data_IF_189421686139
#
_entry.id   IF_189421686139
#
_cell.length_a   1.000
_cell.length_b   1.000
_cell.length_c   1.000
_cell.angle_alpha   90.00
_cell.angle_beta   90.00
_cell.angle_gamma   90.00
#
_symmetry.space_group_name_H-M   'P 1'
#
loop_
_entity.id
_entity.type
_entity.pdbx_description
1 polymer ?
#
# COMPACT_ATOMS: atom_id res chain seq x y z
N UNK A 1 8.60 -61.85 71.65
CA UNK A 1 7.78 -61.83 70.62
C UNK A 1 7.72 -60.66 69.83
N UNK A 2 8.59 -60.85 68.44
CA UNK A 2 8.44 -59.54 67.93
C UNK A 2 7.61 -60.20 66.74
N UNK A 3 7.14 -59.54 65.48
CA UNK A 3 6.25 -59.32 64.49
C UNK A 3 6.75 -59.42 63.51
N UNK A 4 6.04 -60.69 62.61
CA UNK A 4 6.16 -61.36 61.34
C UNK A 4 6.97 -60.16 60.09
N UNK A 5 7.88 -59.80 59.48
CA UNK A 5 7.88 -59.70 58.01
C UNK A 5 7.14 -59.41 57.17
N UNK A 6 6.67 -58.54 56.78
CA UNK A 6 6.04 -58.72 55.32
C UNK A 6 6.64 -58.74 54.08
N UNK A 7 6.12 -59.86 53.11
CA UNK A 7 6.64 -60.42 52.24
C UNK A 7 6.44 -59.17 51.16
N UNK A 8 7.38 -58.56 50.30
CA UNK A 8 7.38 -57.73 49.35
C UNK A 8 6.92 -58.47 48.24
N UNK A 9 6.08 -58.23 47.22
CA UNK A 9 5.33 -58.73 46.11
C UNK A 9 6.32 -57.90 44.45
N UNK A 10 5.75 -58.84 43.92
CA UNK A 10 6.93 -58.54 42.52
C UNK A 10 6.26 -57.66 41.65
N UNK A 11 7.09 -56.38 41.16
CA UNK A 11 6.91 -55.10 40.33
C UNK A 11 6.35 -56.11 39.34
N UNK A 12 5.08 -55.68 38.56
CA UNK A 12 4.67 -55.56 37.19
C UNK A 12 5.37 -54.91 36.14
N UNK A 13 5.79 -56.25 35.33
CA UNK A 13 6.79 -55.14 34.67
C UNK A 13 5.50 -54.39 33.23
N UNK A 14 5.90 -53.26 32.86
CA UNK A 14 5.37 -52.45 32.02
C UNK A 14 5.85 -52.62 30.77
N UNK A 15 4.70 -52.15 30.12
CA UNK A 15 4.57 -52.81 28.65
C UNK A 15 6.15 -52.17 27.74
N UNK A 16 6.35 -52.93 26.78
CA UNK A 16 7.82 -53.11 25.92
C UNK A 16 7.08 -51.99 24.99
N UNK A 17 7.43 -50.94 24.92
CA UNK A 17 7.45 -50.29 23.27
C UNK A 17 8.08 -50.88 22.22
N UNK A 18 7.42 -51.21 21.32
CA UNK A 18 7.22 -51.75 19.68
C UNK A 18 8.36 -50.95 19.37
N UNK A 19 9.30 -50.70 19.22
CA UNK A 19 10.24 -50.18 18.20
C UNK A 19 9.15 -50.27 16.57
N UNK A 20 8.64 -49.56 15.94
CA UNK A 20 8.22 -49.18 14.90
C UNK A 20 9.60 -49.17 13.69
N UNK A 21 9.96 -50.68 12.94
CA UNK A 21 10.59 -50.67 12.00
C UNK A 21 10.54 -49.47 11.45
N UNK A 22 11.47 -48.43 10.86
CA UNK A 22 11.48 -47.65 9.61
C UNK A 22 11.35 -48.17 8.31
N UNK A 23 10.37 -47.30 7.93
CA UNK A 23 9.92 -47.35 6.49
C UNK A 23 10.83 -46.98 5.56
N UNK A 24 11.34 -48.33 4.31
CA UNK A 24 12.37 -48.17 3.65
C UNK A 24 11.56 -47.23 2.64
N UNK A 25 12.66 -45.94 2.56
CA UNK A 25 12.78 -44.85 1.77
C UNK A 25 12.20 -45.47 0.07
N UNK A 26 11.04 -45.25 -0.36
CA UNK A 26 10.62 -45.47 -1.79
C UNK A 26 12.13 -44.84 -2.56
N UNK A 27 12.16 -45.75 -3.91
CA UNK A 27 13.44 -44.67 -4.30
C UNK A 27 12.64 -43.63 -5.58
N UNK A 28 13.78 -42.74 -5.58
CA UNK A 28 13.59 -41.16 -6.56
C UNK A 28 12.75 -41.43 -7.59
N UNK A 29 11.45 -40.71 -7.56
CA UNK A 29 11.33 -40.67 -8.67
C UNK A 29 11.77 -40.50 -9.89
N UNK A 30 11.12 -40.88 -10.97
CA UNK A 30 12.26 -40.40 -12.64
C UNK A 30 11.90 -38.94 -12.29
N UNK A 31 13.17 -38.44 -13.08
CA UNK A 31 13.18 -37.06 -13.69
C UNK A 31 11.72 -36.89 -13.95
N UNK A 32 11.65 -37.28 -15.31
CA UNK A 32 10.19 -37.06 -16.02
C UNK A 32 8.31 -36.86 -15.03
N UNK A 33 8.76 -37.55 -14.03
CA UNK A 33 7.95 -37.79 -13.00
C UNK A 33 7.73 -36.84 -12.10
N UNK A 34 9.38 -36.61 -11.75
CA UNK A 34 9.64 -35.01 -10.91
C UNK A 34 8.67 -33.92 -11.91
N UNK A 35 9.19 -33.57 -12.58
CA UNK A 35 8.98 -32.63 -13.69
C UNK A 35 7.13 -32.15 -13.81
N UNK A 36 6.57 -33.10 -13.92
CA UNK A 36 5.17 -33.64 -14.08
C UNK A 36 4.77 -33.18 -12.58
N UNK A 37 5.00 -33.88 -11.54
CA UNK A 37 4.51 -33.26 -10.33
C UNK A 37 4.98 -32.00 -10.19
N UNK A 38 6.01 -30.83 -10.28
CA UNK A 38 6.43 -30.00 -10.18
C UNK A 38 5.24 -28.86 -10.92
N UNK A 39 5.07 -29.35 -12.24
CA UNK A 39 4.17 -28.71 -13.28
C UNK A 39 2.57 -28.34 -12.32
N UNK A 40 2.07 -29.72 -11.85
CA UNK A 40 0.80 -29.72 -11.11
C UNK A 40 1.10 -28.74 -10.05
N UNK A 41 1.98 -29.03 -9.08
CA UNK A 41 1.82 -27.96 -8.22
C UNK A 41 2.31 -26.62 -8.51
N UNK A 42 2.61 -25.75 -9.94
CA UNK A 42 2.84 -24.56 -10.40
C UNK A 42 1.86 -24.42 -11.36
N UNK A 43 0.54 -25.20 -11.84
CA UNK A 43 -0.36 -24.92 -11.84
C UNK A 43 -0.86 -24.17 -10.49
N UNK A 44 -1.63 -25.08 -9.89
CA UNK A 44 -2.34 -24.61 -8.74
C UNK A 44 -1.20 -23.30 -8.24
N UNK A 45 0.00 -23.29 -7.80
CA UNK A 45 0.36 -21.72 -7.30
C UNK A 45 -0.10 -20.55 -7.98
N UNK A 46 0.17 -21.01 -9.61
CA UNK A 46 -0.64 -20.02 -10.59
C UNK A 46 -1.63 -19.45 -10.29
N UNK A 47 -2.70 -20.43 -10.26
CA UNK A 47 -4.67 -20.32 -9.96
C UNK A 47 -4.49 -19.49 -8.77
N UNK A 48 -3.83 -19.57 -7.83
CA UNK A 48 -3.99 -19.36 -6.54
C UNK A 48 -3.05 -17.92 -5.87
N UNK A 49 -2.47 -17.43 -7.07
CA UNK A 49 -1.79 -16.35 -7.24
C UNK A 49 -0.76 -16.20 -6.75
N UNK A 50 0.31 -17.74 -6.07
CA UNK A 50 1.29 -17.56 -5.24
C UNK A 50 2.68 -17.30 -5.81
N UNK A 51 3.08 -16.33 -6.43
CA UNK A 51 3.97 -16.01 -7.53
C UNK A 51 5.23 -16.10 -7.13
N UNK A 52 5.45 -16.27 -5.83
CA UNK A 52 7.24 -16.44 -5.11
C UNK A 52 7.02 -17.75 -4.94
N UNK A 53 5.93 -18.40 -5.34
CA UNK A 53 6.38 -19.93 -4.45
C UNK A 53 6.46 -20.14 -6.13
N UNK A 54 5.69 -19.75 -7.48
CA UNK A 54 5.71 -20.34 -8.91
C UNK A 54 6.80 -19.95 -9.07
N UNK A 55 7.67 -18.68 -9.28
CA UNK A 55 8.51 -18.57 -9.27
C UNK A 55 9.83 -19.98 -9.03
N UNK A 56 9.74 -20.20 -8.01
CA UNK A 56 10.58 -20.63 -7.16
C UNK A 56 10.69 -22.63 -8.02
N UNK A 57 9.10 -23.05 -8.06
CA UNK A 57 9.18 -24.25 -8.65
C UNK A 57 9.39 -23.98 -10.11
N UNK A 58 9.24 -22.89 -10.92
CA UNK A 58 10.01 -23.02 -12.03
C UNK A 58 11.16 -22.98 -12.05
N UNK A 59 12.25 -22.27 -10.83
CA UNK A 59 13.72 -22.63 -10.99
C UNK A 59 13.93 -23.83 -10.90
N UNK A 60 13.11 -24.59 -9.77
CA UNK A 60 13.32 -26.66 -9.86
C UNK A 60 12.95 -26.82 -11.50
N UNK A 61 12.24 -26.67 -12.06
CA UNK A 61 11.97 -27.06 -13.11
C UNK A 61 12.54 -27.00 -14.03
N UNK A 62 13.39 -25.60 -14.29
CA UNK A 62 14.53 -25.32 -15.30
C UNK A 62 15.88 -25.86 -15.01
N UNK A 63 15.97 -26.12 -13.39
CA UNK A 63 16.85 -26.55 -12.91
C UNK A 63 17.38 -28.41 -13.21
N UNK A 64 16.39 -29.17 -13.85
CA UNK A 64 16.02 -30.29 -14.08
C UNK A 64 16.16 -30.00 -15.75
N UNK A 65 15.32 -29.66 -16.44
CA UNK A 65 15.28 -28.88 -17.73
C UNK A 65 15.54 -27.84 -17.97
N UNK A 66 16.86 -27.56 -18.01
CA UNK A 66 17.29 -25.41 -18.81
C UNK A 66 16.74 -25.09 -20.26
N UNK A 67 15.91 -26.23 -20.82
CA UNK A 67 15.56 -25.56 -22.10
C UNK A 67 13.44 -26.05 -22.54
N UNK A 68 13.10 -26.29 -21.13
CA UNK A 68 11.87 -25.85 -20.75
C UNK A 68 11.00 -24.55 -20.81
N UNK A 69 10.90 -24.34 -22.71
CA UNK A 69 9.88 -23.44 -22.98
C UNK A 69 8.99 -22.86 -22.21
N UNK A 70 8.38 -23.59 -21.56
CA UNK A 70 7.00 -23.51 -20.35
C UNK A 70 6.78 -23.29 -19.39
N UNK A 71 8.26 -23.68 -18.96
CA UNK A 71 8.63 -23.64 -16.98
C UNK A 71 9.10 -21.99 -17.64
N UNK A 72 9.90 -21.35 -19.16
CA UNK A 72 10.67 -19.96 -18.21
C UNK A 72 9.27 -19.21 -18.97
N UNK A 73 8.33 -19.34 -19.71
CA UNK A 73 7.45 -18.36 -20.23
C UNK A 73 6.48 -18.14 -18.65
N UNK A 74 6.16 -19.62 -18.18
CA UNK A 74 5.48 -19.22 -16.59
C UNK A 74 6.32 -18.35 -15.65
N UNK A 75 7.37 -19.05 -15.77
CA UNK A 75 8.46 -17.45 -14.76
C UNK A 75 8.51 -16.49 -15.16
N UNK A 76 8.10 -16.04 -16.49
CA UNK A 76 8.55 -14.68 -16.95
C UNK A 76 7.32 -14.01 -16.33
N UNK A 77 5.82 -14.76 -16.47
CA UNK A 77 4.28 -14.06 -16.31
C UNK A 77 4.55 -14.29 -14.72
N UNK A 78 5.18 -14.93 -13.83
CA UNK A 78 5.00 -14.86 -12.29
C UNK A 78 6.13 -13.83 -12.34
N UNK A 79 7.17 -13.41 -12.88
CA UNK A 79 8.03 -12.25 -12.26
C UNK A 79 7.04 -11.08 -12.27
N UNK A 80 6.63 -10.94 -14.31
CA UNK A 80 6.03 -9.66 -14.27
C UNK A 80 4.45 -9.44 -13.10
N UNK A 81 3.70 -10.50 -12.81
CA UNK A 81 3.03 -10.51 -11.76
C UNK A 81 3.18 -10.01 -10.72
N UNK A 82 4.62 -10.41 -9.98
CA UNK A 82 5.31 -10.32 -8.84
C UNK A 82 5.70 -8.99 -8.81
N UNK A 83 5.74 -8.13 -9.72
CA UNK A 83 6.71 -6.68 -9.63
C UNK A 83 7.99 -7.01 -9.75
N UNK A 84 8.10 -8.14 -10.01
CA UNK A 84 9.95 -8.20 -10.62
C UNK A 84 10.26 -7.93 -12.05
N UNK A 85 10.33 -6.74 -11.96
CA UNK A 85 10.78 -6.39 -13.58
C UNK A 85 12.01 -6.32 -13.78
N UNK A 86 13.29 -5.81 -12.90
CA UNK A 86 14.23 -5.72 -13.49
C UNK A 86 15.17 -7.17 -13.15
N UNK A 87 14.82 -8.36 -12.61
CA UNK A 87 15.06 -9.17 -12.45
C UNK A 87 13.98 -10.67 -14.03
N UNK A 88 13.41 -9.89 -14.30
CA UNK A 88 12.54 -10.27 -15.51
C UNK A 88 13.49 -9.86 -16.74
N UNK A 89 14.49 -8.71 -17.10
CA UNK A 89 15.13 -8.16 -17.99
C UNK A 89 16.01 -9.00 -18.28
N UNK A 90 16.59 -9.84 -17.38
CA UNK A 90 17.70 -10.38 -17.43
C UNK A 90 17.16 -11.67 -17.79
N UNK A 91 16.15 -12.27 -17.96
CA UNK A 91 15.83 -13.07 -18.44
C UNK A 91 14.98 -13.42 -20.23
N UNK A 92 14.74 -12.32 -20.44
CA UNK A 92 13.69 -12.00 -21.36
C UNK A 92 14.78 -12.21 -22.40
N UNK A 93 14.73 -12.69 -23.86
CA UNK A 93 14.98 -12.67 -24.53
C UNK A 93 14.24 -11.69 -25.90
N UNK A 94 14.95 -12.28 -27.10
CA UNK A 94 14.61 -10.99 -28.54
C UNK A 94 12.99 -11.28 -28.78
N UNK A 95 12.15 -12.80 -28.39
CA UNK A 95 11.01 -12.60 -28.64
C UNK A 95 10.13 -12.40 -27.42
N UNK A 96 10.52 -11.69 -26.51
CA UNK A 96 9.48 -11.34 -25.34
C UNK A 96 9.96 -9.47 -25.53
N UNK A 97 9.55 -8.97 -26.68
CA UNK A 97 10.03 -7.21 -26.85
C UNK A 97 9.35 -6.37 -26.18
N UNK A 98 7.94 -6.92 -26.30
CA UNK A 98 6.48 -6.53 -25.55
C UNK A 98 6.46 -6.31 -24.11
N UNK A 99 7.18 -7.39 -23.55
CA UNK A 99 7.61 -7.84 -21.78
C UNK A 99 8.57 -7.01 -21.18
N UNK A 100 9.79 -7.36 -22.11
CA UNK A 100 11.16 -6.25 -22.11
C UNK A 100 10.33 -4.63 -22.46
N UNK A 101 9.71 -3.97 -23.05
CA UNK A 101 9.15 -2.86 -23.24
C UNK A 101 8.34 -2.31 -21.70
N UNK A 102 7.41 -3.61 -21.59
CA UNK A 102 6.66 -3.12 -20.37
C UNK A 102 7.48 -3.15 -18.82
N UNK A 103 8.29 -3.89 -19.13
CA UNK A 103 9.07 -3.85 -17.67
C UNK A 103 9.88 -2.63 -17.94
N UNK A 104 10.49 -2.39 -18.71
CA UNK A 104 11.29 -1.03 -19.04
C UNK A 104 10.27 0.19 -18.13
N UNK A 105 9.28 0.04 -18.54
CA UNK A 105 8.18 1.34 -18.87
C UNK A 105 7.75 1.17 -16.80
N UNK A 106 7.76 0.40 -16.52
CA UNK A 106 7.42 -0.10 -15.13
C UNK A 106 8.76 0.58 -14.28
N UNK A 107 10.00 0.35 -14.78
CA UNK A 107 10.85 1.06 -14.00
C UNK A 107 11.43 2.05 -14.45
N UNK A 108 10.39 3.21 -14.89
CA UNK A 108 10.22 4.56 -15.10
C UNK A 108 11.72 4.95 -15.98
N UNK A 109 12.07 3.90 -17.17
CA UNK A 109 12.76 3.83 -18.29
C UNK A 109 12.08 3.66 -19.64
N UNK A 110 10.98 4.74 -19.86
CA UNK A 110 10.10 5.65 -20.51
C UNK A 110 11.18 5.09 -22.22
N UNK A 111 12.01 6.00 -22.03
CA UNK A 111 13.11 6.42 -23.62
C UNK A 111 12.97 5.11 -23.76
N UNK A 112 14.09 4.10 -22.79
CA UNK A 112 13.89 3.01 -23.81
C UNK A 112 13.04 1.96 -23.94
N UNK A 113 12.12 2.16 -23.31
CA UNK A 113 10.53 1.02 -23.36
C UNK A 113 9.89 1.74 -25.01
N UNK A 114 9.93 2.81 -24.85
CA UNK A 114 9.65 3.50 -26.81
C UNK A 114 10.65 3.08 -27.71
N UNK A 115 12.08 2.78 -27.38
CA UNK A 115 12.54 2.66 -28.80
C UNK A 115 11.98 0.96 -29.01
N UNK A 116 12.55 0.21 -27.81
CA UNK A 116 11.63 -1.16 -28.05
C UNK A 116 10.16 -0.89 -28.86
N UNK A 117 9.16 -0.32 -28.56
CA UNK A 117 8.13 -0.22 -29.21
C UNK A 117 8.11 0.21 -30.23
N UNK A 118 8.75 0.69 -30.90
CA UNK A 118 9.32 1.77 -32.15
C UNK A 118 9.56 0.32 -32.92
N UNK A 119 10.26 -0.78 -32.20
CA UNK A 119 10.53 -1.94 -33.38
C UNK A 119 9.38 -2.88 -33.58
N UNK A 120 8.46 -2.97 -32.73
CA UNK A 120 7.09 -3.57 -32.61
C UNK A 120 6.08 -2.97 -33.37
N UNK A 121 5.80 -3.60 -34.91
CA UNK A 121 4.49 -3.12 -36.00
C UNK A 121 3.44 -2.59 -34.59
N UNK A 122 2.90 -1.51 -35.13
CA UNK A 122 1.97 -1.20 -33.70
C UNK A 122 0.33 -1.78 -34.03
N UNK A 123 0.59 -1.69 -35.58
CA UNK A 123 -1.31 -1.67 -36.11
C UNK A 123 -1.93 -3.59 -35.22
N UNK A 124 -1.47 -4.28 -35.02
CA UNK A 124 -1.87 -5.68 -34.63
C UNK A 124 -1.90 -6.07 -33.23
N UNK A 125 -1.35 -5.41 -32.09
CA UNK A 125 -1.96 -5.42 -30.81
C UNK A 125 -2.02 -4.59 -30.21
N UNK A 126 -3.34 -4.50 -29.56
CA UNK A 126 -4.21 -3.84 -28.49
C UNK A 126 -3.12 -3.52 -27.32
N UNK A 127 -2.18 -4.22 -26.46
CA UNK A 127 -1.57 -3.90 -25.45
C UNK A 127 -0.49 -3.41 -25.96
N UNK A 128 0.24 -2.72 -27.62
CA UNK A 128 1.47 -2.16 -27.39
C UNK A 128 0.53 -0.69 -28.18
N UNK A 129 -0.25 -0.49 -28.17
CA UNK A 129 -0.86 0.41 -28.41
C UNK A 129 -1.29 1.38 -26.68
N UNK A 130 -1.89 0.74 -25.76
CA UNK A 130 -2.00 0.75 -24.43
C UNK A 130 -0.89 1.21 -23.92
N UNK A 131 0.26 0.63 -24.37
CA UNK A 131 1.17 0.99 -23.91
C UNK A 131 2.16 1.94 -24.18
N UNK A 132 2.06 2.15 -25.79
CA UNK A 132 2.42 3.32 -25.91
C UNK A 132 1.57 4.63 -25.70
N UNK A 133 0.15 5.01 -25.49
CA UNK A 133 -0.37 6.40 -24.80
C UNK A 133 0.01 6.33 -23.80
N UNK A 134 0.16 5.18 -22.76
CA UNK A 134 0.07 5.76 -21.24
C UNK A 134 2.38 5.91 -21.32
N UNK A 135 3.31 5.93 -21.89
CA UNK A 135 3.85 6.52 -22.32
C UNK A 135 3.96 8.38 -22.30
N UNK A 136 3.38 8.28 -23.71
CA UNK A 136 3.31 9.27 -24.26
C UNK A 136 2.63 10.23 -23.56
N UNK A 137 1.69 9.74 -22.49
CA UNK A 137 0.79 10.44 -21.08
C UNK A 137 2.14 11.06 -20.63
N UNK A 138 2.89 9.98 -19.88
CA UNK A 138 4.13 10.02 -18.57
C UNK A 138 5.05 11.22 -19.35
N UNK A 139 5.42 11.74 -20.73
CA UNK A 139 6.54 12.44 -21.16
C UNK A 139 5.32 14.14 -21.53
N UNK A 140 4.46 14.11 -21.36
CA UNK A 140 3.76 15.05 -21.26
C UNK A 140 3.13 15.01 -22.70
N UNK A 141 3.46 14.62 -24.09
CA UNK A 141 2.86 14.08 -25.50
C UNK A 141 1.41 13.91 -25.17
N UNK A 142 0.25 14.58 -24.74
CA UNK A 142 -0.84 14.53 -24.32
C UNK A 142 -2.11 14.52 -25.79
N UNK A 143 -0.87 15.28 -26.87
CA UNK A 143 -1.45 15.32 -27.91
C UNK A 143 -1.42 13.56 -28.59
N UNK A 144 -0.45 12.96 -28.96
CA UNK A 144 -0.31 11.64 -29.51
C UNK A 144 -0.75 10.45 -28.35
N UNK A 145 -0.68 10.89 -26.87
CA UNK A 145 -2.19 9.93 -26.25
C UNK A 145 -3.16 9.87 -26.35
N UNK A 146 -3.69 11.42 -26.51
CA UNK A 146 -5.51 11.35 -27.16
C UNK A 146 -5.21 10.68 -28.20
N UNK A 147 -4.33 10.73 -29.69
CA UNK A 147 -5.14 10.00 -30.52
C UNK A 147 -4.98 8.31 -30.57
N UNK A 148 -3.94 7.65 -30.10
CA UNK A 148 -3.85 6.26 -29.41
C UNK A 148 -4.68 5.90 -28.72
N UNK A 149 -5.30 6.70 -27.82
CA UNK A 149 -6.61 6.31 -27.12
C UNK A 149 -7.93 6.10 -27.46
N UNK A 150 -8.14 7.19 -28.93
CA UNK A 150 -9.39 7.63 -29.81
C UNK A 150 -8.81 5.97 -30.81
N UNK A 151 -7.85 5.77 -31.54
CA UNK A 151 -7.97 4.42 -31.86
C UNK A 151 -8.11 3.06 -31.16
N UNK A 152 -7.55 3.09 -30.14
CA UNK A 152 -7.78 1.95 -29.20
C UNK A 152 -9.89 1.85 -28.93
N UNK A 153 -10.45 3.24 -28.77
CA UNK A 153 -12.03 3.51 -28.63
C UNK A 153 -12.36 2.42 -30.05
N UNK A 154 -12.51 2.54 -31.15
CA UNK A 154 -12.45 2.43 -32.16
C UNK A 154 -13.00 1.16 -32.77
N UNK A 155 -11.43 0.39 -31.79
CA UNK A 155 -11.40 -1.19 -31.34
C UNK A 155 -12.75 -1.86 -31.43
N UNK A 156 -13.51 -3.50 -32.12
CA UNK A 156 -14.17 -3.58 -31.45
C UNK A 156 -14.93 -4.59 -30.26
N UNK A 157 -14.04 -5.44 -29.65
CA UNK A 157 -13.73 -5.51 -28.57
C UNK A 157 -12.89 -5.13 -27.27
N UNK A 158 -13.80 -3.90 -26.96
CA UNK A 158 -13.04 -3.22 -25.82
C UNK A 158 -13.77 -3.06 -24.34
N UNK A 159 -15.05 -3.77 -24.81
CA UNK A 159 -16.22 -3.55 -23.51
C UNK A 159 -15.95 -3.92 -22.10
N UNK A 160 -14.68 -4.48 -21.53
CA UNK A 160 -14.15 -4.73 -19.79
C UNK A 160 -13.56 -2.80 -19.87
N UNK A 161 -12.57 -2.78 -20.95
CA UNK A 161 -11.47 -1.57 -20.61
C UNK A 161 -12.04 -0.06 -21.57
N UNK A 162 -13.10 -0.45 -22.18
CA UNK A 162 -13.51 0.64 -22.28
C UNK A 162 -13.78 1.82 -21.65
N UNK A 163 -14.27 1.85 -20.08
CA UNK A 163 -14.38 2.87 -19.33
C UNK A 163 -12.64 3.03 -18.55
N UNK A 164 -11.45 2.32 -18.59
CA UNK A 164 -10.43 3.04 -18.66
C UNK A 164 -10.14 3.65 -19.33
N UNK A 165 -10.22 2.88 -20.78
CA UNK A 165 -9.11 4.12 -21.86
C UNK A 165 -10.23 5.39 -21.78
N UNK A 166 -11.49 5.20 -21.76
CA UNK A 166 -12.01 7.06 -21.64
C UNK A 166 -11.53 7.41 -20.75
N UNK A 167 -11.27 7.21 -19.38
CA UNK A 167 -10.88 7.64 -18.43
C UNK A 167 -9.57 8.18 -18.23
N UNK A 168 -8.65 7.76 -19.03
CA UNK A 168 -7.05 8.06 -19.55
C UNK A 168 -7.23 8.84 -20.44
N UNK A 169 -8.32 8.90 -21.76
CA UNK A 169 -8.36 9.84 -22.66
C UNK A 169 -8.60 11.12 -21.87
N UNK A 170 -9.58 10.50 -21.15
CA UNK A 170 -10.43 12.47 -20.65
C UNK A 170 -9.16 13.30 -19.88
N UNK A 171 -8.17 13.01 -18.86
CA UNK A 171 -7.43 12.91 -18.39
C UNK A 171 -6.04 13.58 -19.36
N UNK A 172 -5.84 13.25 -20.79
CA UNK A 172 -4.89 13.42 -21.51
C UNK A 172 -5.42 14.71 -21.45
N UNK A 173 -6.90 14.46 -22.51
CA UNK A 173 -7.31 15.83 -22.78
C UNK A 173 -7.17 16.89 -21.85
N UNK A 174 -7.30 16.59 -21.02
CA UNK A 174 -7.90 18.00 -19.59
C UNK A 174 -6.45 18.86 -19.72
N UNK A 175 -5.10 17.83 -19.61
CA UNK A 175 -3.81 18.18 -19.58
C UNK A 175 -3.71 19.17 -21.25
N UNK A 176 -3.69 18.55 -22.13
CA UNK A 176 -3.72 19.30 -23.22
C UNK A 176 -4.14 20.05 -23.43
N UNK A 177 -5.55 20.55 -23.25
CA UNK A 177 -6.28 21.65 -22.84
C UNK A 177 -5.34 22.82 -22.11
N UNK A 178 -5.68 22.41 -20.69
CA UNK A 178 -4.86 23.11 -19.43
C UNK A 178 -3.16 23.92 -20.45
N UNK A 179 -2.42 22.89 -21.11
CA UNK A 179 -1.44 23.99 -21.72
C UNK A 179 -1.84 24.51 -22.97
N UNK A 180 -2.56 24.25 -23.85
CA UNK A 180 -2.66 24.66 -24.56
C UNK A 180 -3.66 26.18 -25.25
N UNK A 181 -4.75 26.03 -23.75
CA UNK A 181 -5.78 27.67 -23.75
C UNK A 181 -6.01 27.94 -21.95
N UNK A 182 -5.78 27.20 -21.45
CA UNK A 182 -6.17 26.47 -20.30
C UNK A 182 -5.37 27.62 -18.94
N UNK A 183 -3.81 27.61 -19.36
CA UNK A 183 -3.25 28.21 -18.44
C UNK A 183 -3.05 30.14 -18.62
N UNK A 184 -3.31 30.04 -19.57
CA UNK A 184 -3.35 31.64 -20.01
C UNK A 184 -4.69 32.14 -19.73
N UNK A 185 -5.54 31.40 -19.48
CA UNK A 185 -7.27 31.89 -19.21
C UNK A 185 -7.32 32.07 -17.61
N UNK A 186 -6.18 30.83 -16.82
CA UNK A 186 -6.32 30.41 -15.57
C UNK A 186 -5.34 32.20 -15.20
N UNK A 187 -4.08 32.35 -15.95
CA UNK A 187 -3.56 34.05 -15.96
C UNK A 187 -4.32 34.73 -15.89
N UNK A 188 -5.38 34.95 -16.97
CA UNK A 188 -6.55 36.12 -16.66
C UNK A 188 -7.57 36.18 -15.74
N UNK A 189 -7.57 35.19 -15.04
CA UNK A 189 -8.81 35.18 -14.21
C UNK A 189 -7.79 35.68 -12.36
N UNK A 190 -6.66 35.65 -12.55
CA UNK A 190 -5.81 35.90 -11.13
C UNK A 190 -6.00 37.11 -10.94
N UNK A 191 -6.32 37.80 -9.67
CA UNK A 191 -7.02 38.80 -8.74
C UNK A 191 -5.74 39.34 -9.08
N UNK A 192 -5.68 41.15 -8.71
CA UNK A 192 -4.63 42.27 -8.99
C UNK A 192 -3.73 42.18 -7.26
N UNK A 193 -2.46 42.46 -7.50
CA UNK A 193 -1.56 42.15 -6.64
C UNK A 193 -2.45 42.95 -5.19
N UNK A 194 -2.85 44.41 -5.55
CA UNK A 194 -3.83 44.97 -4.79
C UNK A 194 -5.14 44.61 -4.10
N UNK A 195 -5.62 44.26 -4.70
CA UNK A 195 -7.07 43.21 -4.27
C UNK A 195 -6.44 41.99 -3.68
N UNK A 196 -5.31 40.79 -3.53
CA UNK A 196 -4.69 40.54 -2.76
C UNK A 196 -4.23 40.90 -1.17
N UNK A 197 -3.59 42.24 -1.06
CA UNK A 197 -3.24 42.95 -0.49
C UNK A 197 -4.44 43.50 0.50
N UNK A 198 -5.69 44.33 0.15
CA UNK A 198 -6.52 44.41 0.74
C UNK A 198 -7.55 43.37 1.28
N UNK A 199 -7.51 42.43 0.43
CA UNK A 199 -8.32 41.29 0.74
C UNK A 199 -8.34 41.07 2.68
N UNK A 200 -9.53 40.62 3.02
CA UNK A 200 -9.35 40.57 4.34
C UNK A 200 -9.06 38.70 4.60
N UNK A 201 -8.07 38.27 5.33
CA UNK A 201 -7.38 36.65 5.42
C UNK A 201 -9.58 35.62 5.24
N UNK A 202 -9.08 34.92 4.72
CA UNK A 202 -9.68 33.85 4.35
C UNK A 202 -10.37 33.14 6.29
N UNK A 203 -11.32 33.81 6.05
CA UNK A 203 -12.41 33.36 7.69
C UNK A 203 -11.78 31.15 7.57
N UNK A 204 -12.02 30.84 8.38
CA UNK A 204 -11.91 29.83 8.55
C UNK A 204 -13.00 28.94 7.92
N UNK A 205 -13.27 27.61 7.32
CA UNK A 205 -14.03 27.41 6.59
C UNK A 205 -15.28 26.84 7.84
N UNK A 206 -16.00 27.79 7.93
CA UNK A 206 -17.36 26.92 8.51
C UNK A 206 -17.82 25.70 8.32
N UNK A 207 -18.08 24.84 9.66
CA UNK A 207 -18.96 23.70 9.54
C UNK A 207 -20.20 23.65 7.95
N UNK A 208 -20.43 23.11 6.97
CA UNK A 208 -21.69 23.32 6.29
C UNK A 208 -22.89 23.01 7.05
N UNK A 209 -22.80 22.53 8.50
CA UNK A 209 -23.98 23.12 9.28
C UNK A 209 -24.56 24.42 9.30
N UNK A 210 -24.04 25.38 8.93
CA UNK A 210 -24.08 27.12 9.23
C UNK A 210 -24.64 27.86 8.48
N UNK A 211 -24.74 27.37 7.06
CA UNK A 211 -24.86 27.80 5.78
C UNK A 211 -26.22 27.27 5.14
N UNK A 212 -26.86 26.29 6.20
CA UNK A 212 -28.41 25.42 5.86
C UNK A 212 -29.68 26.61 6.53
N UNK A 213 -28.89 27.19 7.42
CA UNK A 213 -29.41 28.14 8.74
C UNK A 213 -29.92 29.72 7.81
N UNK A 214 -28.97 29.99 7.45
CA UNK A 214 -28.96 31.51 6.65
C UNK A 214 -30.19 31.66 5.77
N UNK A 215 -30.51 30.31 5.00
CA UNK A 215 -31.40 30.54 3.70
C UNK A 215 -33.00 30.38 3.97
N UNK A 216 -33.40 30.30 5.60
CA UNK A 216 -35.04 30.41 5.27
C UNK A 216 -35.19 31.61 6.56
N UNK A 217 -34.34 32.51 6.13
CA UNK A 217 -34.77 33.62 6.98
C UNK A 217 -35.69 34.68 6.03
N UNK A 218 -35.81 34.28 4.63
CA UNK A 218 -35.92 35.51 3.23
C UNK A 218 -37.09 34.86 2.88
N UNK A 219 -38.38 34.26 2.88
CA UNK A 219 -39.45 34.49 2.77
C UNK A 219 -40.60 35.28 3.54
N UNK A 220 -40.85 36.39 3.30
CA UNK A 220 -42.46 37.04 3.70
C UNK A 220 -43.15 37.98 2.70
N UNK A 221 -43.86 37.51 2.22
CA UNK A 221 -44.83 38.34 1.36
C UNK A 221 -45.89 37.24 0.75
N UNK A 222 -47.14 38.11 1.44
CA UNK A 222 -48.66 38.05 1.10
C UNK A 222 -49.74 36.72 1.71
N UNK A 223 -51.04 37.28 1.73
CA UNK A 223 -51.66 37.17 2.90
C UNK A 223 -53.30 36.04 2.43
N UNK A 224 -53.76 36.14 3.97
CA UNK A 224 -54.79 35.23 4.13
C UNK A 224 -55.95 34.75 3.86
N UNK A 225 -56.68 33.38 3.65
CA UNK A 225 -58.27 33.17 4.20
C UNK A 225 -58.00 31.49 4.75
N UNK A 226 -58.98 31.43 5.06
CA UNK A 226 -59.38 29.86 6.44
C UNK A 226 -59.78 28.58 5.86
N UNK A 227 -60.30 27.74 7.26
CA UNK A 227 -60.20 26.30 6.44
C UNK A 227 -60.79 25.27 6.25
N UNK A 228 -61.30 24.25 6.20
CA UNK A 228 -61.63 23.05 7.47
C UNK A 228 -61.16 21.61 7.67
N UNK A 229 -61.17 22.24 9.40
CA UNK A 229 -61.36 20.32 9.67
C UNK A 229 -60.46 18.71 9.28
N UNK A 230 -59.83 18.63 10.41
CA UNK A 230 -59.84 17.26 10.64
C UNK A 230 -58.31 17.04 11.45
N UNK A 231 -58.47 16.52 12.91
CA UNK A 231 -57.49 15.66 13.50
C UNK A 231 -56.58 16.54 14.16
N UNK A 232 -55.93 17.08 14.92
CA UNK A 232 -55.09 17.05 16.01
C UNK A 232 -54.38 15.84 16.61
N UNK A 233 -53.75 15.42 16.48
CA UNK A 233 -52.59 14.81 17.24
C UNK A 233 -50.87 14.77 17.26
N UNK A 234 -50.14 15.64 18.42
CA UNK A 234 -48.91 15.66 18.20
C UNK A 234 -48.19 14.21 18.19
N UNK A 235 -47.00 14.20 17.09
CA UNK A 235 -46.25 13.24 17.00
C UNK A 235 -45.26 13.20 18.10
N UNK A 236 -45.40 12.60 19.30
CA UNK A 236 -44.23 12.19 20.48
C UNK A 236 -43.18 11.69 19.77
N UNK A 237 -41.92 12.63 20.60
CA UNK A 237 -40.87 11.98 20.12
C UNK A 237 -40.32 10.49 20.52
N UNK A 238 -39.86 10.00 19.29
CA UNK A 238 -39.26 8.53 19.89
C UNK A 238 -38.13 8.35 20.54
N UNK A 239 -38.72 7.50 21.91
CA UNK A 239 -38.03 7.34 22.98
C UNK A 239 -36.23 6.54 21.95
N UNK A 240 -35.38 6.73 22.75
CA UNK A 240 -34.24 6.17 22.45
C UNK A 240 -34.00 4.94 23.05
N UNK A 241 -33.35 3.96 22.27
CA UNK A 241 -33.87 2.37 22.55
C UNK A 241 -32.52 2.20 23.87
N UNK A 242 -32.18 1.91 25.16
CA UNK A 242 -31.57 1.96 26.16
C UNK A 242 -30.67 1.09 26.17
N UNK A 243 -30.42 0.35 24.90
CA UNK A 243 -29.43 -0.92 24.58
C UNK A 243 -28.30 -0.43 24.39
N UNK A 244 -28.18 0.96 23.81
CA UNK A 244 -26.98 1.37 22.82
C UNK A 244 -26.70 2.74 23.95
N UNK A 245 -26.73 2.49 25.12
CA UNK A 245 -26.42 3.50 26.25
C UNK A 245 -25.90 2.88 27.43
N UNK A 246 -24.95 2.95 27.90
CA UNK A 246 -23.49 2.26 28.80
C UNK A 246 -24.33 2.56 29.95
N UNK A 247 -24.38 1.99 31.61
CA UNK A 247 -25.29 1.75 32.13
C UNK A 247 -24.68 3.32 33.01
N UNK A 248 -25.62 4.31 33.47
CA UNK A 248 -24.82 5.12 34.43
C UNK A 248 -25.67 6.53 33.37
N UNK A 249 -25.58 6.16 32.06
CA UNK A 249 -25.85 7.74 31.38
C UNK A 249 -27.34 7.94 30.91
N UNK A 250 -28.12 9.06 31.22
CA UNK A 250 -29.38 9.53 31.40
C UNK A 250 -29.21 10.87 30.29
N UNK A 251 -29.69 10.51 29.35
CA UNK A 251 -29.76 11.74 28.02
C UNK A 251 -29.98 13.14 28.45
N UNK A 252 -29.76 14.27 29.00
CA UNK A 252 -30.10 15.36 29.18
C UNK A 252 -29.58 15.69 30.84
N UNK A 253 -28.86 14.78 31.48
CA UNK A 253 -29.15 15.28 33.05
C UNK A 253 -27.46 14.60 33.57
N UNK A 254 -26.78 14.03 32.12
CA UNK A 254 -25.36 13.50 32.78
C UNK A 254 -24.32 14.77 32.01
N UNK A 255 -23.26 15.26 32.84
CA UNK A 255 -22.44 16.27 32.45
C UNK A 255 -21.83 15.78 31.24
N UNK A 256 -21.22 16.69 30.47
CA UNK A 256 -21.00 16.08 29.11
C UNK A 256 -19.23 15.30 29.68
N UNK A 257 -19.22 13.73 28.81
CA UNK A 257 -17.81 13.76 29.29
C UNK A 257 -16.50 14.28 29.10
N UNK A 258 -15.71 14.20 30.02
CA UNK A 258 -14.62 14.73 30.74
C UNK A 258 -13.47 15.40 29.30
N UNK A 259 -13.44 16.83 29.07
CA UNK A 259 -12.98 17.65 27.87
C UNK A 259 -11.61 17.54 27.96
N UNK A 260 -10.75 16.56 28.52
CA UNK A 260 -9.66 16.09 28.57
C UNK A 260 -9.59 14.80 28.49
N UNK A 261 -10.25 14.17 27.94
CA UNK A 261 -10.34 12.91 27.64
C UNK A 261 -9.19 12.73 26.29
N UNK A 262 -8.98 13.58 25.28
CA UNK A 262 -8.17 13.46 24.10
C UNK A 262 -6.66 13.30 24.62
N UNK A 263 -6.52 14.08 25.71
CA UNK A 263 -4.90 14.62 26.14
C UNK A 263 -4.46 13.10 26.76
N UNK A 264 -2.93 12.72 27.17
CA UNK A 264 -2.43 12.10 27.40
C UNK A 264 -2.55 11.57 29.07
N UNK A 265 -2.28 10.53 29.45
CA UNK A 265 -2.58 10.68 30.93
C UNK A 265 -2.44 11.28 32.41
N UNK A 266 -0.96 11.83 31.38
CA UNK A 266 0.01 12.99 32.65
C UNK A 266 -0.47 14.01 32.13
N UNK A 267 -1.22 14.04 31.41
CA UNK A 267 -1.53 15.89 31.10
C UNK A 267 -2.80 16.06 31.58
N UNK A 268 -3.71 15.19 31.84
CA UNK A 268 -5.29 15.43 32.47
C UNK A 268 -5.23 15.85 33.56
N UNK A 269 -6.03 17.36 34.24
CA UNK A 269 -5.94 17.60 35.10
C UNK A 269 -6.34 16.72 36.54
N UNK A 270 -7.01 15.89 36.16
CA UNK A 270 -6.98 14.51 37.11
C UNK A 270 -5.96 13.68 37.30
N UNK A 271 -4.79 14.30 36.81
CA UNK A 271 -3.47 13.21 36.78
C UNK A 271 -3.10 13.44 38.52
N UNK A 272 -3.26 12.96 39.60
CA UNK A 272 -2.26 13.21 40.34
C UNK A 272 -1.16 12.17 40.54
N UNK A 273 0.19 12.81 40.29
CA UNK A 273 0.98 11.60 40.78
C UNK A 273 1.60 11.40 42.09
N UNK A 274 1.11 10.33 42.36
CA UNK A 274 1.59 9.96 43.63
C UNK A 274 2.90 10.78 44.26
N UNK A 275 3.02 10.73 45.42
CA UNK A 275 4.08 11.07 45.87
C UNK A 275 4.88 10.02 46.60
N UNK A 276 6.40 9.98 45.26
CA UNK A 276 7.09 9.14 45.12
C UNK A 276 8.18 9.12 46.44
N UNK A 277 7.54 7.94 47.25
CA UNK A 277 8.09 8.15 48.59
C UNK A 277 9.92 7.42 48.34
N UNK A 278 10.95 8.20 49.46
CA UNK A 278 12.05 8.95 48.89
C UNK A 278 13.09 7.42 48.21
N UNK A 279 13.53 6.96 46.95
CA UNK A 279 15.09 6.84 47.06
C UNK A 279 15.91 7.95 47.05
N UNK A 280 16.53 7.85 47.70
CA UNK A 280 18.02 8.74 48.12
C UNK A 280 18.96 7.90 47.02
N UNK A 281 19.61 9.20 46.93
CA UNK A 281 21.31 8.76 46.17
C UNK A 281 21.33 8.85 44.94
N UNK A 282 21.90 9.71 43.59
CA UNK A 282 22.71 10.71 44.41
C UNK A 282 22.32 12.22 43.10
N UNK A 283 22.73 13.05 43.71
CA UNK A 283 22.77 14.03 42.93
C UNK A 283 24.01 14.37 41.52
N UNK A 284 23.66 15.52 40.41
CA UNK A 284 24.42 16.68 39.44
C UNK A 284 24.29 16.24 38.49
N UNK A 285 23.85 16.77 37.71
CA UNK A 285 23.29 18.07 37.57
C UNK A 285 22.70 18.45 36.19
N UNK A 286 21.19 19.14 36.36
CA UNK A 286 21.37 20.98 35.70
C UNK A 286 20.83 20.92 34.32
N UNK A 287 20.30 21.09 33.64
CA UNK A 287 19.13 21.74 33.03
C UNK A 287 19.66 21.86 31.68
N UNK A 288 18.36 22.56 30.77
CA UNK A 288 17.57 23.21 30.07
C UNK A 288 18.24 23.86 28.79
N UNK A 289 17.09 23.67 27.72
CA UNK A 289 17.47 24.59 26.38
C UNK A 289 17.04 25.74 26.61
N UNK A 290 16.57 26.19 25.60
CA UNK A 290 17.20 26.54 24.07
C UNK A 290 17.00 28.28 24.30
N UNK A 291 17.78 29.06 23.77
CA UNK A 291 18.17 30.24 22.49
C UNK A 291 18.78 30.40 21.25
N UNK A 292 18.44 30.87 20.06
CA UNK A 292 19.32 31.38 19.38
C UNK A 292 20.27 32.35 19.41
N UNK A 293 21.37 32.66 18.07
CA UNK A 293 22.02 33.52 17.86
C UNK A 293 22.56 33.04 16.43
N UNK A 294 22.54 33.58 15.39
CA UNK A 294 23.21 33.00 14.49
C UNK A 294 24.85 34.34 13.93
N UNK A 295 25.88 33.79 13.25
CA UNK A 295 27.33 34.46 12.88
C UNK A 295 28.17 33.97 12.83
N UNK A 296 28.41 33.54 11.18
CA UNK A 296 29.85 33.09 10.86
C UNK A 296 31.04 33.03 11.02
N UNK A 297 31.81 32.82 10.50
CA UNK A 297 33.30 32.01 10.42
C UNK A 297 33.98 30.83 10.77
N UNK A 298 35.05 29.65 10.57
CA UNK A 298 35.56 29.77 9.35
C UNK A 298 36.33 29.20 9.74
N UNK A 299 36.85 27.89 9.23
CA UNK A 299 38.81 27.96 8.47
C UNK A 299 39.53 26.33 9.04
N UNK A 300 39.71 25.80 8.43
CA UNK A 300 40.84 25.10 8.16
C UNK A 300 41.09 23.61 8.89
N UNK A 301 41.36 22.32 8.70
CA UNK A 301 42.14 22.34 8.08
C UNK A 301 43.08 20.93 9.32
N UNK A 302 43.33 19.71 8.69
CA UNK A 302 43.85 18.87 7.71
C UNK A 302 45.00 18.03 8.33
N UNK A 303 45.18 16.95 7.67
CA UNK A 303 46.21 15.51 7.88
C UNK A 303 45.41 14.04 8.55
N UNK A 304 45.86 13.27 6.84
CA UNK A 304 46.64 12.60 6.69
C UNK A 304 47.04 10.73 7.74
N UNK A 305 47.16 9.99 6.98
CA UNK A 305 47.69 8.84 7.49
C UNK A 305 46.64 7.81 7.42
N UNK A 306 46.65 6.42 6.85
CA UNK A 306 47.96 5.73 6.30
C UNK A 306 48.32 4.21 6.67
N UNK A 307 47.94 3.67 6.12
CA UNK A 307 48.67 2.11 5.79
C UNK A 307 47.50 0.93 7.03
N UNK A 308 47.21 -0.30 7.03
CA UNK A 308 48.46 -0.87 6.09
C UNK A 308 48.24 -2.29 6.39
N UNK A 309 48.41 -3.27 6.20
CA UNK A 309 48.44 -4.79 6.27
C UNK A 309 47.44 -5.38 7.12
N UNK A 310 46.76 -6.84 6.41
CA UNK A 310 47.42 -8.00 6.30
C UNK A 310 47.10 -8.98 7.70
N UNK A 311 46.61 -10.25 7.18
CA UNK A 311 46.34 -11.44 6.10
C UNK A 311 46.56 -12.68 7.31
N UNK A 312 46.37 -13.93 6.56
CA UNK A 312 45.78 -15.11 7.22
C UNK A 312 45.26 -15.64 8.09
N UNK A 313 44.65 -16.80 8.67
CA UNK A 313 44.55 -17.76 7.59
C UNK A 313 44.22 -19.15 7.80
N UNK A 314 43.76 -19.93 7.34
CA UNK A 314 43.46 -21.39 6.71
C UNK A 314 43.54 -22.01 8.18
N UNK A 315 42.91 -22.92 8.79
CA UNK A 315 42.54 -23.84 10.15
C UNK A 315 41.79 -24.82 9.05
N UNK A 316 42.50 -26.26 8.56
CA UNK A 316 42.21 -27.39 8.14
C UNK A 316 42.35 -28.49 9.03
N UNK A 317 41.25 -29.53 8.99
CA UNK A 317 41.98 -30.82 9.54
C UNK A 317 41.50 -31.62 10.64
N UNK A 318 40.23 -32.40 10.66
CA UNK A 318 40.49 -33.94 11.46
C UNK A 318 39.89 -33.68 12.96
N UNK A 319 39.21 -34.53 13.61
CA UNK A 319 39.17 -36.04 13.68
C UNK A 319 37.71 -36.19 12.83
#
# INVERSE_FOLDING_TARGET
MPPPSKAKAPAKGGPVKSKKKAATAKPPLSEPERIKKLFNSLVAQIADRHWKNAIKTCDKILKLDPNDADALQAKIYAMMEADQHAGALDILGSQHQYERAYSLYKLQREAEAREILDTITPQDDRSVLVLRAQICYREGDYATACDLYNQLLDQPELADEQEDILNNLHAAQQHLDFITSGFLAALGRLPNAADLETAPPPAPARPQAELLVASTSTANAAPKAQPPTGSSAPIAPRKVRARRVPKGVVPGVTPPPDPERWLKKTERSTYHAGKKRGRTGATQGFTTGPEATGGAGGGGGGGSGGGGGGGKGKGKKKR
#
